data_IF_786316939005
#
_entry.id   IF_786316939005
#
_cell.length_a   1.000
_cell.length_b   1.000
_cell.length_c   1.000
_cell.angle_alpha   90.00
_cell.angle_beta   90.00
_cell.angle_gamma   90.00
#
_symmetry.space_group_name_H-M   'P 1'
#
loop_
_entity.id
_entity.type
_entity.pdbx_description
1 polymer ?
#
# COMPACT_ATOMS: atom_id res chain seq x y z
N UNK A 1 12.07 -14.39 6.64
CA UNK A 1 10.49 -13.73 5.74
C UNK A 1 10.67 -13.73 4.49
N UNK A 2 9.95 -13.72 4.05
CA UNK A 2 9.73 -14.05 2.22
C UNK A 2 8.62 -12.69 1.81
N UNK A 3 9.23 -12.54 0.46
CA UNK A 3 8.48 -11.46 -0.35
C UNK A 3 6.93 -12.08 -0.57
N UNK A 4 5.87 -11.09 -0.47
CA UNK A 4 4.50 -11.16 -0.33
C UNK A 4 4.00 -10.21 -1.77
N UNK A 5 4.48 -9.02 -1.19
CA UNK A 5 3.57 -8.01 -2.63
C UNK A 5 4.93 -6.94 -2.23
N UNK A 6 4.97 -6.04 -3.80
CA UNK A 6 6.71 -5.35 -3.96
C UNK A 6 5.63 -4.68 -4.95
N UNK A 7 6.00 -4.23 -6.13
CA UNK A 7 5.20 -3.37 -6.68
C UNK A 7 4.08 -3.57 -7.23
N UNK A 8 3.01 -2.34 -7.22
CA UNK A 8 1.63 -2.75 -7.09
C UNK A 8 1.63 -1.56 -8.18
N UNK A 9 0.85 -2.20 -9.27
CA UNK A 9 0.45 -1.21 -10.07
C UNK A 9 -1.16 -0.42 -9.72
N UNK A 10 -1.63 0.61 -9.99
CA UNK A 10 -2.78 1.37 -9.76
C UNK A 10 -4.01 0.75 -10.11
N UNK A 11 -4.36 0.17 -10.73
CA UNK A 11 -5.06 -0.65 -10.76
C UNK A 11 -5.33 -1.84 -10.18
N UNK A 12 -4.52 -2.50 -9.79
CA UNK A 12 -4.84 -3.68 -9.05
C UNK A 12 -5.02 -2.62 -7.12
N UNK A 13 -4.14 -1.72 -6.95
CA UNK A 13 -4.53 -0.65 -6.18
C UNK A 13 -5.84 -0.13 -5.92
N UNK A 14 -6.61 0.23 -7.06
CA UNK A 14 -7.70 0.24 -7.26
C UNK A 14 -8.88 -0.47 -6.74
N UNK A 15 -8.11 -1.84 -7.41
CA UNK A 15 -9.41 -3.17 -6.69
C UNK A 15 -9.40 -3.51 -5.49
N UNK A 16 -7.98 -3.52 -4.44
CA UNK A 16 -8.15 -3.70 -3.44
C UNK A 16 -8.72 -2.16 -2.58
N UNK A 17 -8.93 -1.03 -2.85
CA UNK A 17 -9.67 0.42 -2.20
C UNK A 17 -10.46 -0.15 -2.77
N UNK A 18 -11.07 -0.23 -3.51
CA UNK A 18 -12.73 -0.49 -4.13
C UNK A 18 -13.38 -1.03 -3.62
N UNK A 19 -13.01 -2.74 -3.42
CA UNK A 19 -13.75 -3.28 -2.98
C UNK A 19 -14.53 -3.87 -2.06
N UNK A 20 -14.11 -2.50 -0.74
CA UNK A 20 -14.95 -2.87 0.48
C UNK A 20 -15.54 -1.15 0.47
N UNK A 21 -15.82 -0.50 -0.48
CA UNK A 21 -16.52 0.89 -0.68
C UNK A 21 -18.04 0.87 -1.28
N UNK A 22 -18.41 1.91 -0.72
CA UNK A 22 -19.83 2.40 -1.73
C UNK A 22 -19.53 3.06 -3.31
N UNK A 23 -20.69 3.18 -3.69
CA UNK A 23 -20.72 3.61 -5.16
C UNK A 23 -20.63 5.15 -5.02
N UNK A 24 -21.69 5.52 -3.55
CA UNK A 24 -21.18 7.29 -3.64
C UNK A 24 -19.90 7.30 -3.16
N UNK A 25 -18.99 6.50 -2.00
CA UNK A 25 -17.71 7.10 -1.97
C UNK A 25 -17.11 6.71 -3.36
N UNK A 26 -16.88 5.89 -3.89
CA UNK A 26 -16.12 5.87 -5.35
C UNK A 26 -16.32 6.84 -6.35
N UNK A 27 -17.87 7.38 -6.38
CA UNK A 27 -18.02 8.74 -7.06
C UNK A 27 -17.75 9.88 -6.70
N UNK A 28 -17.76 9.94 -5.51
CA UNK A 28 -17.16 11.25 -4.46
C UNK A 28 -15.30 11.49 -4.81
N UNK A 29 -14.72 10.00 -5.09
CA UNK A 29 -13.49 10.11 -5.03
C UNK A 29 -12.98 10.45 -6.06
N UNK A 30 -13.93 9.51 -7.28
CA UNK A 30 -13.76 9.97 -8.83
C UNK A 30 -13.65 11.81 -9.11
N UNK A 31 -14.23 12.00 -8.87
CA UNK A 31 -14.86 13.53 -8.75
C UNK A 31 -13.56 14.68 -7.56
N UNK A 32 -13.22 13.81 -6.72
CA UNK A 32 -12.18 14.43 -6.21
C UNK A 32 -10.77 14.75 -7.24
N UNK A 33 -10.53 13.35 -7.88
CA UNK A 33 -9.43 13.28 -8.24
C UNK A 33 -9.21 14.12 -10.11
N UNK A 34 -10.71 14.24 -10.53
CA UNK A 34 -10.81 14.84 -11.61
C UNK A 34 -10.17 16.54 -11.35
N UNK A 35 -11.55 16.75 -10.08
CA UNK A 35 -10.49 18.37 -9.85
C UNK A 35 -9.45 18.26 -9.21
N UNK A 36 -8.80 17.67 -8.67
CA UNK A 36 -7.45 17.84 -8.75
C UNK A 36 -6.16 17.36 -9.53
N UNK A 37 -6.53 17.87 -10.83
CA UNK A 37 -6.24 17.46 -12.07
C UNK A 37 -5.37 16.18 -12.05
N UNK A 38 -6.11 14.74 -11.59
CA UNK A 38 -5.59 13.89 -11.60
C UNK A 38 -6.50 12.74 -12.53
N UNK A 39 -6.54 12.64 -13.76
CA UNK A 39 -7.20 11.85 -14.52
C UNK A 39 -6.74 10.75 -14.72
N UNK A 40 -5.56 10.20 -14.50
CA UNK A 40 -5.51 8.95 -15.02
C UNK A 40 -6.00 7.91 -13.65
N UNK A 41 -5.51 8.26 -12.78
CA UNK A 41 -6.31 7.79 -11.46
C UNK A 41 -7.66 7.93 -11.23
N UNK A 42 -8.83 8.54 -11.67
CA UNK A 42 -9.39 8.74 -11.67
C UNK A 42 -10.16 7.40 -12.90
N UNK A 43 -9.71 7.60 -13.86
CA UNK A 43 -9.86 6.37 -14.83
C UNK A 43 -9.25 5.05 -14.55
N UNK A 44 -7.90 4.65 -13.59
CA UNK A 44 -8.02 3.75 -12.87
C UNK A 44 -8.95 2.96 -12.15
N UNK A 45 -9.75 4.31 -10.91
CA UNK A 45 -10.78 3.85 -10.55
C UNK A 45 -12.13 3.21 -10.99
N UNK A 46 -12.46 4.24 -12.03
CA UNK A 46 -13.67 3.52 -12.60
C UNK A 46 -13.56 2.39 -13.70
N UNK A 47 -12.15 2.20 -13.92
CA UNK A 47 -11.92 1.46 -15.23
C UNK A 47 -12.24 -0.16 -14.62
N UNK A 48 -11.41 -0.17 -13.32
CA UNK A 48 -11.78 -1.90 -12.72
C UNK A 48 -12.99 -2.33 -12.44
N UNK A 49 -14.44 -1.79 -12.92
CA UNK A 49 -15.64 -2.00 -12.43
C UNK A 49 -15.79 -2.39 -10.52
N UNK A 50 -17.06 -2.67 -10.66
CA UNK A 50 -17.22 -3.23 -9.92
C UNK A 50 -16.65 -4.25 -8.68
N UNK A 51 -16.20 -4.41 -7.29
CA UNK A 51 -15.48 -4.86 -6.56
C UNK A 51 -15.91 -5.04 -5.38
N UNK A 52 -16.27 -6.31 -4.78
CA UNK A 52 -16.38 -6.94 -3.82
C UNK A 52 -15.60 -7.52 -2.82
N UNK A 53 -15.63 -7.35 -1.38
CA UNK A 53 -14.86 -7.79 -0.50
C UNK A 53 -14.29 -7.17 0.94
N UNK A 54 -13.32 -7.69 1.29
CA UNK A 54 -12.78 -6.70 2.97
C UNK A 54 -12.40 -6.00 2.72
N UNK A 55 -12.48 -5.10 3.92
CA UNK A 55 -11.64 -3.88 3.91
C UNK A 55 -9.62 -4.08 4.09
N UNK A 56 -9.02 -4.25 3.13
CA UNK A 56 -7.93 -4.32 3.12
C UNK A 56 -6.75 -3.22 3.41
N UNK A 57 -7.32 -2.15 2.46
CA UNK A 57 -6.29 -1.07 2.43
C UNK A 57 -7.18 0.19 2.67
N UNK A 58 -6.51 1.29 3.02
CA UNK A 58 -6.90 2.70 3.68
C UNK A 58 -6.29 3.23 2.01
N UNK A 59 -5.21 2.89 1.66
CA UNK A 59 -4.64 3.37 0.67
C UNK A 59 -4.92 3.95 -0.30
N UNK A 60 -5.45 5.31 -1.11
CA UNK A 60 -5.86 5.21 -2.51
C UNK A 60 -4.48 4.97 -3.65
N UNK A 61 -5.21 4.65 -4.78
CA UNK A 61 -4.03 4.84 -6.00
C UNK A 61 -3.44 5.82 -5.66
N UNK A 62 -2.02 5.56 -6.03
CA UNK A 62 -1.13 6.59 -6.01
C UNK A 62 -0.76 7.02 -5.21
N UNK A 63 -1.63 6.71 -3.86
CA UNK A 63 -0.85 7.18 -2.32
C UNK A 63 -0.34 6.11 -1.52
N UNK A 64 0.23 4.65 -1.80
CA UNK A 64 0.50 3.80 -1.20
C UNK A 64 2.33 3.80 -2.20
N UNK A 65 3.30 3.63 -1.68
CA UNK A 65 4.48 3.44 -1.96
C UNK A 65 5.10 2.62 -3.38
N UNK A 66 4.02 1.38 -2.31
CA UNK A 66 4.19 0.50 -3.22
C UNK A 66 4.40 0.50 -5.17
N UNK A 67 3.94 1.20 -5.02
CA UNK A 67 3.03 2.17 -6.87
C UNK A 67 4.49 2.72 -7.02
N UNK A 68 5.43 3.34 -6.41
CA UNK A 68 6.46 3.72 -6.53
C UNK A 68 7.59 2.84 -6.57
N UNK A 69 7.14 1.66 -6.32
CA UNK A 69 8.22 0.44 -6.46
C UNK A 69 9.38 0.74 -4.80
N UNK A 70 8.99 1.50 -3.85
CA UNK A 70 9.46 1.63 -3.16
C UNK A 70 9.36 1.16 -1.55
N UNK A 71 8.30 0.71 -1.63
CA UNK A 71 7.83 -0.51 -0.40
C UNK A 71 8.01 -1.78 -0.59
N UNK A 72 7.97 -2.24 0.24
CA UNK A 72 8.09 -4.13 0.31
C UNK A 72 7.17 -4.77 1.43
N UNK A 73 6.12 -5.66 1.17
CA UNK A 73 5.39 -6.23 2.04
C UNK A 73 6.42 -8.07 2.26
N UNK A 74 6.59 -8.47 3.40
CA UNK A 74 7.27 -9.37 3.54
C UNK A 74 6.23 -10.29 4.65
N UNK A 75 6.16 -11.73 4.36
CA UNK A 75 5.20 -12.65 5.45
C UNK A 75 6.40 -13.54 6.22
N UNK A 76 6.12 -13.54 7.28
CA UNK A 76 6.64 -14.34 8.47
C UNK A 76 6.43 -15.91 7.62
N UNK A 77 7.62 -17.15 7.72
CA UNK A 77 7.29 -18.60 7.47
C UNK A 77 8.01 -19.11 8.50
N UNK A 78 7.14 -19.84 8.74
CA UNK A 78 7.76 -21.16 9.92
C UNK A 78 7.09 -22.25 9.91
N UNK A 79 7.90 -23.10 9.33
CA UNK A 79 7.69 -24.48 9.46
C UNK A 79 6.52 -24.60 7.62
N UNK A 80 7.34 -23.92 6.73
CA UNK A 80 6.69 -23.37 5.61
C UNK A 80 5.30 -23.30 5.33
N UNK A 81 4.74 -22.71 6.54
CA UNK A 81 3.11 -21.63 6.41
C UNK A 81 3.58 -20.39 6.39
N UNK A 82 2.39 -19.53 6.29
CA UNK A 82 2.78 -17.79 6.33
C UNK A 82 2.17 -17.88 7.97
N UNK A 83 2.66 -17.22 9.03
CA UNK A 83 2.43 -16.83 9.74
C UNK A 83 2.54 -15.09 9.90
N UNK A 84 0.53 -14.55 10.48
CA UNK A 84 0.56 -13.01 10.37
C UNK A 84 0.23 -12.76 12.00
N UNK A 85 1.04 -13.38 12.67
CA UNK A 85 0.30 -13.18 14.38
C UNK A 85 1.90 -12.38 14.45
N UNK A 86 1.24 -11.39 14.86
CA UNK A 86 1.73 -10.17 15.73
C UNK A 86 2.77 -10.29 17.41
N UNK A 87 2.28 -11.59 17.93
CA UNK A 87 2.44 -11.55 19.26
C UNK A 87 3.34 -13.35 19.55
N UNK A 88 3.41 -14.17 18.19
CA UNK A 88 3.86 -15.25 18.28
C UNK A 88 5.41 -15.15 18.11
N UNK A 89 5.87 -15.83 19.03
CA UNK A 89 7.22 -15.80 19.19
C UNK A 89 7.82 -17.26 18.91
N UNK A 90 9.00 -17.63 18.42
CA UNK A 90 9.66 -18.79 18.23
C UNK A 90 11.38 -18.53 18.90
N UNK A 91 11.72 -19.45 19.49
CA UNK A 91 12.53 -19.31 20.81
C UNK A 91 12.64 -17.98 21.06
N UNK A 92 11.80 -17.54 21.58
CA UNK A 92 11.78 -15.74 22.46
C UNK A 92 11.58 -14.97 21.59
N UNK A 93 11.63 -15.39 19.44
CA UNK A 93 11.76 -14.04 19.26
C UNK A 93 10.34 -13.63 18.10
N UNK A 94 10.25 -12.67 17.84
CA UNK A 94 8.90 -12.30 17.15
C UNK A 94 8.92 -12.32 15.76
N UNK A 95 9.12 -12.75 14.45
CA UNK A 95 9.73 -12.51 12.86
C UNK A 95 9.09 -11.06 12.73
N UNK A 96 8.35 -10.60 12.66
CA UNK A 96 8.02 -9.19 12.21
C UNK A 96 8.49 -7.96 13.06
N UNK A 97 8.57 -8.26 14.71
CA UNK A 97 9.69 -7.03 15.20
C UNK A 97 11.25 -7.55 14.96
N UNK A 98 12.06 -8.68 14.18
CA UNK A 98 13.30 -9.05 13.58
C UNK A 98 13.27 -7.80 12.73
N UNK A 99 12.14 -7.98 11.77
CA UNK A 99 11.88 -7.87 10.41
C UNK A 99 12.46 -6.20 10.32
N UNK A 100 11.30 -5.73 10.77
CA UNK A 100 11.51 -4.33 11.38
C UNK A 100 12.45 -3.35 12.06
N UNK A 101 13.41 -4.06 12.76
CA UNK A 101 14.51 -3.55 13.76
C UNK A 101 15.70 -4.15 12.68
N UNK A 102 15.47 -4.84 11.93
CA UNK A 102 16.58 -5.21 10.77
C UNK A 102 16.31 -3.71 9.17
N UNK A 103 15.14 -3.77 9.38
CA UNK A 103 14.74 -2.78 8.16
C UNK A 103 15.03 -1.54 8.49
N UNK A 104 14.67 -0.62 10.37
CA UNK A 104 15.02 0.27 10.42
C UNK A 104 16.48 0.68 10.77
N UNK A 105 17.79 -0.65 11.09
CA UNK A 105 19.25 -0.24 11.07
C UNK A 105 19.61 0.11 9.48
N UNK A 106 18.78 -0.49 8.32
CA UNK A 106 19.18 -0.47 7.12
C UNK A 106 18.13 1.21 6.89
N UNK A 107 18.47 2.09 7.69
CA UNK A 107 17.58 3.21 7.13
C UNK A 107 16.02 3.31 6.62
N UNK A 108 15.38 2.19 6.65
CA UNK A 108 14.20 1.48 5.99
C UNK A 108 13.08 2.42 7.44
N UNK A 109 11.96 2.85 6.54
CA UNK A 109 10.48 2.91 7.78
C UNK A 109 9.98 1.23 7.77
N UNK A 110 9.29 1.12 8.83
CA UNK A 110 8.51 -0.41 9.14
C UNK A 110 7.51 0.17 9.61
N UNK A 111 6.67 -0.60 9.08
CA UNK A 111 4.74 -0.33 9.60
C UNK A 111 4.54 -1.13 11.06
N UNK A 112 5.77 -1.73 11.34
CA UNK A 112 5.90 -2.55 12.49
C UNK A 112 5.67 -1.26 13.96
N UNK A 113 6.33 -0.50 13.79
CA UNK A 113 6.79 0.83 14.48
C UNK A 113 5.41 1.90 14.04
N UNK A 114 4.57 1.36 13.49
CA UNK A 114 3.65 2.74 13.68
C UNK A 114 2.83 2.91 15.05
N UNK A 115 2.43 4.06 15.38
CA UNK A 115 1.55 4.01 16.58
C UNK A 115 0.29 4.15 15.83
N UNK A 116 -0.72 3.16 15.58
CA UNK A 116 -2.05 2.91 15.44
C UNK A 116 -2.21 1.43 14.73
N UNK A 117 -2.21 1.94 13.67
CA UNK A 117 -2.42 0.70 12.39
C UNK A 117 -1.14 0.27 12.06
N UNK A 118 -0.79 -0.88 12.85
CA UNK A 118 0.49 -1.82 12.74
C UNK A 118 0.15 -2.48 11.64
N UNK A 119 1.14 -2.38 10.66
CA UNK A 119 1.03 -2.81 9.57
C UNK A 119 2.56 -3.71 9.11
N UNK A 120 2.96 -4.86 9.92
CA UNK A 120 3.65 -5.16 10.11
C UNK A 120 4.68 -5.90 9.18
N UNK A 121 3.96 -6.75 7.96
CA UNK A 121 4.69 -7.19 6.64
C UNK A 121 5.60 -5.82 6.46
N UNK A 122 4.86 -4.77 6.46
CA UNK A 122 4.97 -3.44 5.48
C UNK A 122 6.80 -2.98 5.93
N UNK A 123 7.51 -2.62 4.87
CA UNK A 123 8.36 -1.83 4.63
C UNK A 123 8.65 -0.69 3.86
N UNK A 124 9.23 0.33 3.68
CA UNK A 124 9.10 1.27 2.84
C UNK A 124 10.53 2.42 3.08
N UNK A 125 11.05 2.69 1.83
CA UNK A 125 12.56 3.78 1.62
C UNK A 125 11.88 4.81 1.88
N UNK A 126 10.65 5.16 1.89
CA UNK A 126 10.65 6.85 2.22
C UNK A 126 9.96 6.71 3.92
N UNK A 127 9.92 8.01 4.37
CA UNK A 127 9.83 8.37 5.73
C UNK A 127 8.39 8.64 6.37
N UNK A 128 7.76 9.37 4.78
CA UNK A 128 6.37 9.51 4.49
C UNK A 128 5.60 8.36 4.55
N UNK A 129 4.71 8.56 4.92
CA UNK A 129 3.05 7.83 5.18
C UNK A 129 2.69 7.54 3.54
N UNK A 130 2.56 8.42 3.04
CA UNK A 130 1.90 8.53 1.87
C UNK A 130 2.88 9.25 0.51
N UNK A 131 2.68 9.23 -0.38
CA UNK A 131 3.43 9.84 -1.50
C UNK A 131 3.03 11.47 -1.50
N UNK A 132 1.63 11.71 -1.32
CA UNK A 132 0.46 12.94 -0.94
C UNK A 132 1.27 13.58 -0.16
N UNK A 133 2.06 13.45 1.09
CA UNK A 133 2.77 14.08 1.67
C UNK A 133 3.88 14.92 1.11
N UNK A 134 4.56 14.46 -0.16
CA UNK A 134 5.62 15.25 -0.72
C UNK A 134 5.49 15.70 -2.48
N UNK A 135 3.88 14.84 -2.58
CA UNK A 135 3.82 15.69 -4.29
C UNK A 135 2.00 15.93 -4.37
N UNK A 136 1.78 16.40 -4.78
CA UNK A 136 0.60 16.96 -5.37
C UNK A 136 -0.65 15.68 -6.21
N UNK A 137 -1.24 15.59 -6.11
CA UNK A 137 -2.51 14.51 -6.50
C UNK A 137 -1.83 14.72 -8.30
N UNK A 138 -1.77 15.67 -9.01
CA UNK A 138 -1.18 15.73 -10.72
C UNK A 138 0.00 15.67 -10.36
N UNK A 139 1.07 15.44 -9.68
CA UNK A 139 2.28 15.15 -10.01
C UNK A 139 2.28 13.87 -9.76
N UNK A 140 0.81 12.64 -8.51
CA UNK A 140 1.26 11.54 -8.51
C UNK A 140 0.41 11.09 -9.88
N UNK A 141 -0.59 11.99 -10.07
CA UNK A 141 -1.21 11.34 -11.70
C UNK A 141 -0.13 11.18 -12.96
N UNK A 142 0.39 12.24 -12.78
CA UNK A 142 1.47 11.80 -13.98
C UNK A 142 2.38 10.77 -14.08
N UNK A 143 3.36 10.55 -12.73
CA UNK A 143 4.30 9.59 -12.60
C UNK A 143 3.81 8.44 -12.38
N UNK A 144 2.44 8.28 -11.98
CA UNK A 144 1.43 6.89 -12.31
C UNK A 144 1.18 6.62 -13.80
N UNK A 145 0.52 7.79 -14.37
CA UNK A 145 1.00 7.51 -15.89
C UNK A 145 1.47 7.21 -17.02
N UNK A 146 2.74 7.80 -16.02
CA UNK A 146 4.32 7.79 -17.37
C UNK A 146 4.46 5.79 -16.82
N UNK A 147 4.43 5.57 -15.71
CA UNK A 147 4.64 4.21 -15.60
C UNK A 147 4.14 3.20 -15.65
N UNK A 148 3.02 3.43 -15.91
CA UNK A 148 1.58 2.29 -16.09
C UNK A 148 0.46 2.72 -17.09
N UNK A 149 0.63 3.59 -17.85
CA UNK A 149 -0.23 5.05 -18.73
C UNK A 149 -0.37 3.78 -20.29
N UNK A 150 0.72 2.59 -20.57
CA UNK A 150 0.84 2.16 -22.06
C UNK A 150 -0.51 1.13 -22.42
#
# INVERSE_FOLDING_TARGET
MRPNEGLRDPFQQARLWRQSRSIETITQQIALLTSKNAPFLAHCIESVGPQHGDHVTNAMLGLSWHQFAEALDCVWIINKQMEWSLSRQVNGLNGYMVYASEAKKLGLTAGFFCTGFQDAPHVQFRRNSSPLSVFSYAEIDQEMHRRFGG
#
